data_IF_869318641096
#
_entry.id   IF_869318641096
#
_cell.length_a   1.000
_cell.length_b   1.000
_cell.length_c   1.000
_cell.angle_alpha   90.00
_cell.angle_beta   90.00
_cell.angle_gamma   90.00
#
_symmetry.space_group_name_H-M   'P 1'
#
loop_
_entity.id
_entity.type
_entity.pdbx_description
1 polymer ?
#
# COMPACT_ATOMS: atom_id res chain seq x y z
N UNK A 1 2.36 -25.84 -0.46
CA UNK A 1 1.33 -25.28 -0.17
C UNK A 1 0.54 -26.66 -0.41
N UNK A 2 -0.18 -26.43 0.92
CA UNK A 2 -0.98 -27.92 0.72
C UNK A 2 -2.57 -27.83 0.03
N UNK A 3 -2.95 -29.18 -0.83
CA UNK A 3 -4.40 -29.00 -0.73
C UNK A 3 -5.23 -29.38 -0.17
N UNK A 4 -4.91 -29.74 1.03
CA UNK A 4 -5.82 -29.71 2.80
C UNK A 4 -6.02 -28.05 2.27
N UNK A 5 -7.81 -27.62 2.60
CA UNK A 5 -7.94 -26.49 2.84
C UNK A 5 -7.51 -25.82 4.37
N UNK A 6 -7.00 -24.64 4.68
CA UNK A 6 -6.53 -24.57 6.03
C UNK A 6 -7.68 -25.25 7.06
N UNK A 7 -7.14 -24.95 7.95
CA UNK A 7 -7.97 -25.57 9.43
C UNK A 7 -9.17 -24.58 9.36
N UNK A 8 -9.35 -23.78 8.86
CA UNK A 8 -10.52 -22.79 9.22
C UNK A 8 -11.68 -22.93 7.66
N UNK A 9 -11.43 -23.36 6.75
CA UNK A 9 -11.78 -24.68 5.79
C UNK A 9 -12.16 -23.12 4.61
N UNK A 10 -11.99 -21.83 5.21
CA UNK A 10 -12.09 -20.94 3.97
C UNK A 10 -11.83 -20.73 2.85
N UNK A 11 -10.03 -20.86 3.27
CA UNK A 11 -9.24 -21.27 2.40
C UNK A 11 -8.56 -22.38 1.51
N UNK A 12 -8.49 -22.51 -0.26
CA UNK A 12 -8.56 -24.09 -0.56
C UNK A 12 -6.98 -23.49 -1.30
N UNK A 13 -5.97 -24.14 -1.29
CA UNK A 13 -4.76 -23.49 -1.73
C UNK A 13 -4.30 -24.98 -2.75
N UNK A 14 -3.79 -24.37 -4.05
CA UNK A 14 -4.01 -25.37 -5.48
C UNK A 14 -3.07 -26.26 -5.97
N UNK A 15 -1.58 -26.54 -4.94
CA UNK A 15 -0.76 -27.08 -5.58
C UNK A 15 -0.08 -28.22 -5.02
N UNK A 16 -0.50 -28.91 -3.86
CA UNK A 16 0.61 -30.39 -3.16
C UNK A 16 -0.40 -31.05 -2.64
N UNK A 17 0.32 -32.80 -2.53
CA UNK A 17 -0.53 -33.19 -1.43
C UNK A 17 0.32 -32.94 -0.33
N UNK A 18 0.02 -33.11 0.97
CA UNK A 18 0.64 -33.03 1.56
C UNK A 18 1.85 -33.94 1.72
N UNK A 19 3.44 -33.29 2.18
CA UNK A 19 4.40 -34.08 2.32
C UNK A 19 5.74 -32.59 2.36
N UNK A 20 7.06 -33.05 2.41
CA UNK A 20 8.04 -32.74 2.37
C UNK A 20 8.05 -31.43 1.29
N UNK A 21 7.82 -31.54 0.06
CA UNK A 21 7.69 -30.82 -0.76
C UNK A 21 6.78 -29.39 -0.62
N UNK A 22 5.64 -29.85 0.16
CA UNK A 22 4.84 -28.42 0.62
C UNK A 22 5.41 -27.70 1.80
N UNK A 23 6.23 -28.22 2.87
CA UNK A 23 7.08 -27.29 4.06
C UNK A 23 7.82 -26.74 3.23
N UNK A 24 9.06 -27.03 2.07
CA UNK A 24 9.73 -26.65 1.60
C UNK A 24 9.07 -25.23 0.82
N UNK A 25 8.00 -25.35 0.08
CA UNK A 25 7.56 -24.54 -0.80
C UNK A 25 6.37 -23.50 0.54
N UNK A 26 6.47 -23.77 1.74
CA UNK A 26 5.85 -22.94 2.11
C UNK A 26 7.13 -21.73 2.56
N UNK A 27 7.48 -22.54 3.09
CA UNK A 27 9.34 -21.72 3.83
C UNK A 27 9.54 -20.65 2.38
N UNK A 28 9.88 -20.92 1.47
CA UNK A 28 10.40 -20.30 0.55
C UNK A 28 8.78 -19.25 0.04
N UNK A 29 7.65 -19.19 -0.09
CA UNK A 29 6.86 -18.25 0.12
C UNK A 29 6.56 -17.46 1.29
N UNK A 30 7.18 -18.26 1.60
CA UNK A 30 7.28 -17.12 3.49
C UNK A 30 8.53 -16.00 2.98
N UNK A 31 9.40 -16.55 2.89
CA UNK A 31 10.64 -15.41 2.51
C UNK A 31 10.46 -14.71 1.42
N UNK A 32 9.60 -15.08 0.25
CA UNK A 32 9.23 -14.52 -0.89
C UNK A 32 8.35 -13.55 -0.50
N UNK A 33 7.31 -13.47 0.47
CA UNK A 33 6.42 -12.19 1.06
C UNK A 33 7.18 -11.21 2.03
N UNK A 34 8.43 -11.90 2.82
CA UNK A 34 8.72 -10.84 3.56
C UNK A 34 10.09 -9.82 2.91
N UNK A 35 10.53 -10.42 1.78
CA UNK A 35 11.83 -10.01 0.97
C UNK A 35 11.03 -8.12 0.27
N UNK A 36 10.39 -8.52 -0.53
CA UNK A 36 9.06 -7.32 -0.87
C UNK A 36 9.12 -6.13 0.06
N UNK A 37 8.36 -6.41 1.35
CA UNK A 37 7.97 -5.75 2.38
C UNK A 37 9.51 -4.88 3.04
N UNK A 38 10.71 -5.89 2.97
CA UNK A 38 11.85 -4.49 3.41
C UNK A 38 12.36 -4.04 2.32
N UNK A 39 12.48 -4.77 0.89
CA UNK A 39 12.69 -3.62 0.35
C UNK A 39 11.94 -2.56 0.05
N UNK A 40 10.92 -2.26 -0.41
CA UNK A 40 9.64 -1.43 -0.04
C UNK A 40 9.79 -0.59 0.86
N UNK A 41 9.91 -0.76 2.30
CA UNK A 41 9.94 0.00 2.92
C UNK A 41 11.55 0.92 2.70
N UNK A 42 12.50 0.34 2.65
CA UNK A 42 13.72 0.84 2.57
C UNK A 42 13.50 1.78 1.48
N UNK A 43 12.85 0.98 0.17
CA UNK A 43 13.31 2.18 -1.12
C UNK A 43 12.40 3.70 -0.64
N UNK A 44 10.96 3.70 -0.32
CA UNK A 44 10.17 4.23 0.12
C UNK A 44 10.93 5.68 1.47
N UNK A 45 11.45 5.25 2.33
CA UNK A 45 12.21 5.54 2.73
C UNK A 45 13.28 6.25 2.14
N UNK A 46 14.07 5.98 1.53
CA UNK A 46 15.14 6.30 0.21
C UNK A 46 14.28 8.12 0.14
N UNK A 47 13.24 7.64 -1.09
CA UNK A 47 12.89 8.35 -1.55
C UNK A 47 12.52 9.60 -0.60
N UNK A 48 11.22 8.90 0.47
CA UNK A 48 11.08 9.98 1.54
C UNK A 48 12.10 11.06 1.80
N UNK A 49 13.87 10.51 2.17
CA UNK A 49 14.87 11.70 2.50
C UNK A 49 15.16 12.33 1.06
N UNK A 50 15.36 12.10 0.21
CA UNK A 50 15.59 12.66 -1.29
C UNK A 50 14.39 13.86 -1.52
N UNK A 51 13.28 13.43 -0.74
CA UNK A 51 12.13 14.35 -1.12
C UNK A 51 11.70 15.43 -0.48
N UNK A 52 12.19 15.06 1.15
CA UNK A 52 12.45 16.33 2.34
C UNK A 52 13.92 17.10 1.77
N UNK A 53 14.83 17.01 1.84
CA UNK A 53 16.07 17.45 1.01
C UNK A 53 15.77 18.14 0.63
N UNK A 54 14.88 17.60 -0.53
CA UNK A 54 14.62 19.22 -1.58
C UNK A 54 13.92 20.03 -1.21
N UNK A 55 12.92 19.44 -0.70
CA UNK A 55 11.45 20.37 0.37
C UNK A 55 12.48 21.43 1.19
N UNK A 56 13.35 21.32 2.16
CA UNK A 56 14.23 21.98 2.87
C UNK A 56 15.06 22.81 1.77
N UNK A 57 15.32 22.64 0.47
CA UNK A 57 16.32 23.59 -0.16
C UNK A 57 15.06 24.87 -0.60
N UNK A 58 13.92 24.41 -1.44
CA UNK A 58 12.74 25.01 -1.86
C UNK A 58 12.47 25.99 -0.29
N UNK A 59 12.25 25.28 0.68
CA UNK A 59 12.09 26.09 1.89
C UNK A 59 12.75 27.71 2.13
N UNK A 60 14.00 27.07 1.92
CA UNK A 60 15.43 28.17 2.20
C UNK A 60 15.00 29.08 1.05
N UNK A 61 15.16 28.85 -0.21
CA UNK A 61 14.93 29.88 -1.11
C UNK A 61 13.60 30.68 -0.80
N UNK A 62 12.44 30.05 -0.91
CA UNK A 62 10.92 30.62 -0.10
C UNK A 62 11.41 31.56 1.13
N UNK A 63 12.06 31.32 1.69
CA UNK A 63 12.62 32.47 3.07
C UNK A 63 13.26 32.96 1.97
N UNK A 64 14.32 33.35 1.24
CA UNK A 64 15.03 34.38 0.37
C UNK A 64 13.78 35.75 0.24
N UNK A 65 12.96 34.50 -0.76
CA UNK A 65 12.43 35.33 -1.36
C UNK A 65 10.88 36.09 -1.02
N UNK A 66 10.71 35.97 0.38
CA UNK A 66 9.92 36.40 0.89
C UNK A 66 8.10 35.60 0.73
N UNK A 67 8.59 34.92 -0.12
CA UNK A 67 7.19 33.97 -0.34
C UNK A 67 6.20 33.43 0.60
N UNK A 68 5.82 34.19 1.77
CA UNK A 68 4.42 33.25 2.16
C UNK A 68 3.90 31.83 2.05
N UNK A 69 3.23 31.98 0.45
CA UNK A 69 2.27 31.38 -0.08
C UNK A 69 2.98 29.56 -0.50
N UNK A 70 4.23 30.03 -0.76
CA UNK A 70 5.07 28.51 -1.00
C UNK A 70 5.83 28.06 0.41
N UNK A 71 5.95 29.15 1.39
CA UNK A 71 6.10 28.11 2.72
C UNK A 71 4.74 27.39 2.79
N UNK A 72 4.08 27.99 3.05
CA UNK A 72 2.76 27.13 3.35
C UNK A 72 2.60 26.06 2.32
N UNK A 73 2.23 26.15 1.27
CA UNK A 73 2.37 25.01 0.26
C UNK A 73 3.17 23.65 0.69
N UNK A 74 4.41 24.58 0.83
CA UNK A 74 6.17 23.28 1.43
C UNK A 74 5.84 22.36 3.08
N UNK A 75 5.18 23.11 3.98
CA UNK A 75 4.75 22.80 5.11
C UNK A 75 3.79 21.86 4.70
N UNK A 76 2.48 22.06 3.94
CA UNK A 76 1.53 20.62 3.55
C UNK A 76 2.51 19.55 2.94
N UNK A 77 3.19 19.91 1.90
CA UNK A 77 3.96 19.08 1.08
C UNK A 77 4.81 18.16 2.08
N UNK A 78 5.52 18.20 2.93
CA UNK A 78 5.94 17.73 4.34
C UNK A 78 5.23 16.96 5.06
N UNK A 79 4.06 17.65 5.45
CA UNK A 79 3.24 16.41 6.13
C UNK A 79 2.10 15.30 5.43
N UNK A 80 2.19 15.66 4.01
CA UNK A 80 1.69 14.65 2.97
C UNK A 80 2.65 13.41 2.80
N UNK A 81 4.09 14.01 2.90
CA UNK A 81 4.75 13.05 2.52
C UNK A 81 5.33 12.10 3.92
N UNK A 82 5.19 12.70 5.06
CA UNK A 82 5.07 11.77 6.30
C UNK A 82 3.92 11.10 6.63
N UNK A 83 2.82 11.23 6.25
CA UNK A 83 1.63 10.14 6.34
C UNK A 83 1.61 9.14 4.89
N UNK A 84 2.18 9.31 3.58
CA UNK A 84 2.74 8.68 2.93
C UNK A 84 3.56 7.39 3.16
N UNK A 85 4.63 8.26 3.50
CA UNK A 85 5.68 7.13 4.54
C UNK A 85 5.28 6.13 5.53
N UNK A 86 4.58 6.79 6.53
CA UNK A 86 3.99 5.88 7.49
C UNK A 86 2.74 4.80 7.18
N UNK A 87 1.71 5.50 5.65
CA UNK A 87 0.46 4.50 5.00
C UNK A 87 1.86 3.24 4.10
N UNK A 88 2.51 3.73 3.33
CA UNK A 88 3.54 2.43 2.84
C UNK A 88 3.88 1.47 4.43
N UNK A 89 4.23 1.96 5.66
CA UNK A 89 5.37 1.07 6.84
C UNK A 89 3.85 0.15 6.55
N UNK A 90 3.08 1.08 7.33
CA UNK A 90 1.22 -0.10 7.96
C UNK A 90 1.29 -0.59 7.12
N UNK A 91 1.04 -0.78 5.19
CA UNK A 91 0.67 -1.52 4.73
C UNK A 91 1.49 -3.13 4.32
N UNK A 92 2.89 -2.57 4.04
CA UNK A 92 3.74 -3.50 3.84
C UNK A 92 4.64 -4.15 5.42
N UNK A 93 4.37 -3.66 6.13
CA UNK A 93 4.74 -4.12 7.48
C UNK A 93 3.91 -5.21 8.50
N UNK A 94 3.13 -3.92 9.01
CA UNK A 94 2.28 -4.37 10.11
C UNK A 94 1.01 -5.20 9.41
N UNK A 95 0.44 -5.13 7.94
CA UNK A 95 -0.58 -5.98 7.60
C UNK A 95 0.10 -7.46 6.94
N UNK A 96 1.19 -7.48 7.21
CA UNK A 96 1.73 -8.50 6.26
C UNK A 96 2.87 -8.94 7.58
N UNK A 97 2.83 -8.72 8.53
CA UNK A 97 3.05 -8.96 10.08
C UNK A 97 2.46 -10.28 10.55
N UNK A 98 1.19 -9.78 10.48
CA UNK A 98 0.03 -11.05 11.04
C UNK A 98 0.18 -12.05 9.97
N UNK A 99 0.43 -12.34 9.24
CA UNK A 99 0.50 -13.53 7.97
C UNK A 99 2.07 -14.35 8.14
N UNK A 100 2.85 -12.92 8.63
CA UNK A 100 4.46 -14.18 8.73
C UNK A 100 4.80 -14.45 10.12
N UNK A 101 4.24 -13.86 11.01
CA UNK A 101 3.90 -14.22 12.79
C UNK A 101 3.17 -15.43 12.77
N UNK A 102 2.11 -15.45 12.31
CA UNK A 102 1.04 -16.86 12.45
C UNK A 102 1.62 -17.80 11.56
N UNK A 103 2.12 -17.88 10.44
CA UNK A 103 3.29 -18.53 9.67
C UNK A 103 4.48 -19.50 10.82
N UNK A 104 5.09 -18.81 11.19
CA UNK A 104 6.32 -18.75 12.05
C UNK A 104 5.53 -19.93 12.84
N UNK A 105 4.67 -19.27 13.80
CA UNK A 105 3.90 -20.13 14.68
C UNK A 105 3.52 -21.33 14.39
N UNK A 106 2.63 -21.48 13.32
CA UNK A 106 2.40 -22.77 12.55
C UNK A 106 4.03 -23.51 12.01
N UNK A 107 4.76 -23.02 11.41
CA UNK A 107 5.75 -24.11 11.76
C UNK A 107 6.95 -24.60 12.74
N UNK A 108 6.85 -23.45 13.83
CA UNK A 108 7.76 -24.04 15.45
C UNK A 108 6.88 -24.61 16.06
N UNK A 109 5.57 -24.38 15.96
CA UNK A 109 4.46 -25.30 17.42
C UNK A 109 3.25 -25.62 17.00
N UNK A 110 3.19 -26.09 15.56
CA UNK A 110 2.14 -26.31 14.91
C UNK A 110 0.33 -25.73 14.90
N UNK A 111 0.71 -24.44 15.48
CA UNK A 111 -0.20 -23.35 15.58
C UNK A 111 -1.69 -23.18 14.54
N UNK A 112 -2.24 -24.05 15.09
CA UNK A 112 -3.81 -24.05 13.19
C UNK A 112 -4.39 -22.39 13.82
N UNK A 113 -4.11 -21.64 12.41
CA UNK A 113 -4.87 -20.40 12.38
C UNK A 113 -6.43 -20.47 12.80
N UNK A 114 -6.74 -19.72 13.56
CA UNK A 114 -8.49 -19.84 13.54
C UNK A 114 -9.20 -18.92 12.45
N UNK A 115 -10.42 -19.35 11.91
CA UNK A 115 -10.83 -19.05 10.72
C UNK A 115 -11.29 -17.64 10.69
N UNK A 116 -11.64 -16.89 11.85
CA UNK A 116 -11.54 -15.15 12.23
C UNK A 116 -10.05 -14.37 11.75
N UNK A 117 -9.23 -14.83 12.24
CA UNK A 117 -8.04 -14.21 12.00
C UNK A 117 -7.55 -14.68 10.40
N UNK A 118 -7.93 -16.28 9.87
CA UNK A 118 -7.67 -16.13 8.13
C UNK A 118 -8.24 -14.90 7.08
N UNK A 119 -9.65 -15.04 7.91
CA UNK A 119 -10.35 -13.79 7.12
C UNK A 119 -9.63 -12.45 7.20
N UNK A 120 -8.95 -12.01 8.65
CA UNK A 120 -8.87 -10.50 8.56
C UNK A 120 -6.97 -10.67 7.71
N UNK A 121 -6.53 -11.89 8.15
CA UNK A 121 -5.06 -11.71 6.74
C UNK A 121 -5.60 -11.36 5.16
N UNK A 122 -6.68 -12.24 5.10
CA UNK A 122 -7.04 -12.16 4.01
C UNK A 122 -7.63 -10.76 3.11
N UNK A 123 -7.74 -10.74 3.99
CA UNK A 123 -8.60 -8.32 3.78
C UNK A 123 -7.72 -7.73 4.26
N UNK A 124 -6.63 -8.15 4.79
CA UNK A 124 -5.62 -6.92 5.02
C UNK A 124 -4.67 -6.94 3.51
N UNK A 125 -4.41 -8.64 3.10
CA UNK A 125 -4.09 -8.37 1.76
C UNK A 125 -4.74 -7.94 0.63
N UNK A 126 -5.82 -7.87 0.26
CA UNK A 126 -6.84 -7.12 -0.55
C UNK A 126 -6.72 -5.71 -0.44
N UNK A 127 -7.23 -5.54 0.84
CA UNK A 127 -7.06 -3.67 1.48
C UNK A 127 -4.93 -3.11 0.79
N UNK A 128 -4.49 -4.17 1.21
CA UNK A 128 -3.13 -3.22 0.60
C UNK A 128 -2.43 -3.20 -0.91
N UNK A 129 -3.57 -4.48 -1.45
CA UNK A 129 -3.20 -4.39 -3.20
C UNK A 129 -4.62 -3.58 -3.50
N UNK A 130 -5.26 -2.82 -2.70
CA UNK A 130 -6.29 -2.02 -3.27
C UNK A 130 -5.44 -0.39 -3.37
N UNK A 131 -5.06 -0.33 -2.32
CA UNK A 131 -4.07 0.81 -1.92
C UNK A 131 -3.52 1.44 -2.78
N UNK A 132 -2.07 0.27 -3.12
CA UNK A 132 -0.74 0.55 -4.11
C UNK A 132 -0.88 1.40 -5.15
N UNK A 133 -2.69 1.14 -5.93
CA UNK A 133 -2.17 3.04 -6.51
C UNK A 133 -2.49 3.89 -6.56
N UNK A 134 -3.13 3.91 -5.38
CA UNK A 134 -3.76 5.20 -4.04
C UNK A 134 -2.32 5.63 -3.79
N UNK A 135 -0.78 4.99 -3.34
CA UNK A 135 -0.39 5.54 -2.80
C UNK A 135 0.65 5.97 -4.18
N UNK A 136 1.15 4.76 -5.04
CA UNK A 136 1.90 5.48 -6.28
C UNK A 136 1.51 6.12 -6.89
N UNK A 137 -0.10 6.81 -7.13
CA UNK A 137 -0.49 8.29 -7.37
C UNK A 137 0.04 9.29 -6.62
N UNK A 138 -0.02 9.05 -5.32
CA UNK A 138 0.48 10.66 -4.20
C UNK A 138 1.63 10.63 -4.87
N UNK A 139 3.03 9.52 -5.01
CA UNK A 139 4.20 9.51 -4.74
C UNK A 139 4.71 10.60 -6.55
N UNK A 140 3.73 10.38 -7.19
CA UNK A 140 3.63 10.36 -8.50
C UNK A 140 2.98 12.37 -8.79
N UNK A 141 3.51 13.33 -8.86
CA UNK A 141 2.65 14.10 -9.05
C UNK A 141 2.24 14.51 -10.56
N UNK A 142 3.06 14.16 -11.28
CA UNK A 142 2.55 14.08 -12.89
C UNK A 142 1.13 13.58 -13.10
N UNK A 143 1.01 12.10 -12.57
CA UNK A 143 0.26 11.21 -13.01
C UNK A 143 -0.81 12.18 -11.94
N UNK A 144 -0.81 12.54 -10.65
CA UNK A 144 -2.01 13.10 -9.66
C UNK A 144 -2.72 14.28 -10.74
N UNK A 145 -1.90 15.65 -11.46
CA UNK A 145 -2.69 16.19 -12.47
C UNK A 145 -3.25 15.36 -13.19
N UNK A 146 -2.87 14.80 -14.08
CA UNK A 146 -3.59 14.25 -15.04
C UNK A 146 -4.32 13.26 -14.53
N UNK A 147 -4.62 12.97 -13.42
CA UNK A 147 -5.79 12.00 -13.03
C UNK A 147 -6.86 13.18 -12.22
N UNK A 148 -6.35 14.65 -12.19
CA UNK A 148 -7.54 15.88 -11.50
C UNK A 148 -8.33 16.12 -12.79
N UNK A 149 -6.86 16.33 -13.61
CA UNK A 149 -7.56 16.66 -15.31
C UNK A 149 -8.71 15.60 -15.89
N UNK A 150 -8.66 14.75 -15.88
CA UNK A 150 -9.86 13.64 -16.44
C UNK A 150 -11.08 13.82 -15.63
N UNK A 151 -10.66 14.04 -14.14
CA UNK A 151 -11.92 14.07 -13.10
C UNK A 151 -12.85 15.28 -13.46
N UNK A 152 -12.04 16.37 -13.74
CA UNK A 152 -12.55 17.47 -13.95
C UNK A 152 -13.41 17.47 -15.25
N UNK A 153 -12.51 16.90 -16.60
CA UNK A 153 -13.07 16.29 -17.53
C UNK A 153 -14.44 15.82 -17.64
N UNK A 154 -14.62 14.64 -16.78
CA UNK A 154 -15.52 13.89 -16.54
C UNK A 154 -16.61 14.78 -15.67
N UNK A 155 -16.43 15.34 -14.76
CA UNK A 155 -17.57 15.93 -14.05
C UNK A 155 -18.07 17.11 -15.49
N UNK A 156 -17.25 17.75 -16.23
CA UNK A 156 -17.94 18.67 -17.08
C UNK A 156 -19.09 18.07 -17.66
N UNK A 157 -18.79 16.83 -18.57
CA UNK A 157 -19.52 15.90 -19.07
C UNK A 157 -20.71 15.35 -18.34
N UNK A 158 -20.68 14.84 -16.96
CA UNK A 158 -21.80 14.51 -16.41
C UNK A 158 -22.43 15.59 -16.23
N UNK A 159 -22.15 17.49 -15.76
CA UNK A 159 -22.75 18.11 -15.78
C UNK A 159 -23.23 18.93 -17.02
N UNK A 160 -22.86 18.93 -18.27
CA UNK A 160 -23.45 19.05 -19.52
C UNK A 160 -24.48 18.22 -19.84
N UNK A 161 -24.38 16.62 -19.62
CA UNK A 161 -25.60 15.64 -19.47
C UNK A 161 -26.79 16.06 -18.47
N UNK A 162 -26.42 16.29 -17.52
CA UNK A 162 -27.56 16.14 -16.45
C UNK A 162 -28.30 17.81 -17.03
N UNK A 163 -27.91 18.90 -17.83
CA UNK A 163 -28.29 20.50 -17.99
C UNK A 163 -29.11 20.15 -19.19
N UNK A 164 -28.78 18.85 -20.03
CA UNK A 164 -29.39 18.73 -21.12
C UNK A 164 -30.32 17.78 -21.01
N UNK A 165 -30.64 17.15 -19.87
CA UNK A 165 -32.11 16.24 -19.47
C UNK A 165 -33.15 17.17 -18.71
N UNK A 166 -32.65 18.41 -17.99
CA UNK A 166 -33.17 19.32 -17.31
C UNK A 166 -34.11 20.21 -18.20
N UNK A 167 -33.56 20.63 -19.07
CA UNK A 167 -33.66 21.60 -19.92
C UNK A 167 -34.49 20.83 -21.34
N UNK A 168 -34.88 19.71 -21.50
CA UNK A 168 -35.71 18.64 -22.68
C UNK A 168 -36.74 18.23 -21.74
#
# INVERSE_FOLDING_TARGET
>A
MDARPFSSYANCLPLTSPGQISIVLNIIGTILLMLPCWVTTYCYFVIGWKVNKKLNQMKIEAQVNNNEVALKAIKSQKINLILQIIMVFILYNVDIMLSVVTYFMRLAVGYKRPPFFDAIVHEMLVFTLALNPIITISFQPEIKNEIKFIFIKLNAKIKKAIRGITIS
#
